data_IF_140200282066
#
_entry.id   IF_140200282066
#
_cell.length_a   1.000
_cell.length_b   1.000
_cell.length_c   1.000
_cell.angle_alpha   90.00
_cell.angle_beta   90.00
_cell.angle_gamma   90.00
#
_symmetry.space_group_name_H-M   'P 1'
#
loop_
_entity.id
_entity.type
_entity.pdbx_description
1 polymer ?
#
# COMPACT_ATOMS: atom_id res chain seq x y z
N UNK A 1 12.29 7.77 -44.62
CA UNK A 1 12.00 8.76 -43.66
C UNK A 1 11.81 9.77 -44.55
N UNK A 2 10.85 10.27 -44.18
CA UNK A 2 10.17 11.24 -45.00
C UNK A 2 9.50 12.50 -43.99
N UNK A 3 9.80 13.37 -43.18
CA UNK A 3 9.44 14.24 -41.82
C UNK A 3 8.91 15.86 -42.39
N UNK A 4 7.75 15.92 -42.59
CA UNK A 4 7.09 17.25 -41.62
C UNK A 4 6.59 17.71 -43.32
N UNK A 5 6.09 19.25 -43.46
CA UNK A 5 4.95 19.96 -42.35
C UNK A 5 4.67 20.54 -43.77
N UNK A 6 2.88 21.40 -43.53
CA UNK A 6 2.26 22.81 -43.88
C UNK A 6 1.29 22.65 -44.15
N UNK A 7 0.12 23.06 -43.27
CA UNK A 7 -0.10 24.60 -42.72
C UNK A 7 -0.79 25.24 -43.85
N UNK A 8 -1.73 25.58 -43.98
CA UNK A 8 -2.87 26.79 -44.71
C UNK A 8 -3.50 26.24 -45.42
N UNK A 9 -5.28 26.20 -45.49
CA UNK A 9 -6.38 27.11 -44.91
C UNK A 9 -6.30 27.91 -46.24
N UNK A 10 -8.07 28.22 -46.76
CA UNK A 10 -8.68 28.90 -47.38
C UNK A 10 -10.26 28.02 -47.97
N UNK A 11 -10.79 28.82 -46.96
CA UNK A 11 -12.73 29.26 -47.64
C UNK A 11 -13.36 28.87 -48.42
N UNK A 12 -14.78 28.63 -48.29
CA UNK A 12 -15.72 28.96 -48.94
C UNK A 12 -16.74 28.03 -48.57
N UNK A 13 -18.49 28.53 -48.75
CA UNK A 13 -18.72 29.87 -48.41
C UNK A 13 -20.32 29.51 -47.65
N UNK A 14 -20.82 30.78 -46.64
CA UNK A 14 -21.84 30.56 -46.61
C UNK A 14 -23.24 30.70 -47.29
N UNK A 15 -24.18 30.08 -47.23
CA UNK A 15 -25.65 30.43 -48.33
C UNK A 15 -26.51 29.56 -47.19
N UNK A 16 -27.27 30.46 -46.13
CA UNK A 16 -28.11 31.39 -46.45
C UNK A 16 -29.75 30.67 -46.56
N UNK A 17 -30.62 31.67 -45.65
CA UNK A 17 -32.05 31.20 -45.53
C UNK A 17 -32.84 30.30 -44.30
N UNK A 18 -33.28 30.93 -43.76
CA UNK A 18 -34.29 30.53 -42.50
C UNK A 18 -35.32 29.60 -42.89
N UNK A 19 -36.16 29.19 -42.82
CA UNK A 19 -37.15 29.41 -41.99
C UNK A 19 -37.84 29.06 -40.51
N UNK A 20 -38.83 30.02 -39.85
CA UNK A 20 -39.20 29.57 -38.60
C UNK A 20 -40.77 29.25 -38.68
N UNK A 21 -40.68 27.58 -38.17
CA UNK A 21 -42.14 27.45 -37.38
C UNK A 21 -42.09 27.20 -36.48
N UNK A 22 -43.11 28.10 -35.54
CA UNK A 22 -44.01 27.29 -34.50
C UNK A 22 -44.97 26.82 -34.29
N UNK A 23 -45.18 25.55 -33.74
CA UNK A 23 -46.25 24.69 -33.17
C UNK A 23 -46.10 23.84 -32.09
N UNK A 24 -46.89 24.27 -31.37
CA UNK A 24 -46.87 22.82 -30.20
C UNK A 24 -47.18 21.07 -30.47
N UNK A 25 -46.56 20.42 -29.86
CA UNK A 25 -47.80 19.12 -29.29
C UNK A 25 -46.38 18.53 -28.64
N UNK A 26 -47.43 17.92 -27.47
CA UNK A 26 -46.91 17.17 -26.49
C UNK A 26 -46.30 15.86 -26.91
N UNK A 27 -45.00 15.44 -26.54
CA UNK A 27 -44.73 13.83 -26.69
C UNK A 27 -44.28 13.84 -25.36
N UNK A 28 -44.77 13.46 -23.82
CA UNK A 28 -44.02 12.60 -23.37
C UNK A 28 -42.80 11.35 -24.25
N UNK A 29 -41.90 11.93 -23.38
CA UNK A 29 -40.47 10.92 -24.14
C UNK A 29 -39.58 10.77 -22.67
N UNK A 30 -39.85 9.77 -22.28
CA UNK A 30 -39.23 9.24 -21.08
C UNK A 30 -37.95 9.05 -21.58
N UNK A 31 -36.55 10.20 -21.45
CA UNK A 31 -35.37 9.71 -22.01
C UNK A 31 -35.21 8.43 -20.87
N UNK A 32 -34.18 7.56 -21.51
CA UNK A 32 -34.02 6.23 -20.21
C UNK A 32 -33.01 7.34 -19.34
N UNK A 33 -33.16 7.20 -18.30
CA UNK A 33 -32.28 7.85 -17.30
C UNK A 33 -30.91 6.72 -17.43
N UNK A 34 -29.92 7.36 -17.80
CA UNK A 34 -28.56 6.75 -17.98
C UNK A 34 -28.49 6.37 -16.76
N UNK A 35 -28.30 4.86 -16.47
CA UNK A 35 -27.73 4.21 -15.38
C UNK A 35 -26.53 4.29 -14.79
N UNK A 36 -26.70 5.35 -13.56
CA UNK A 36 -25.45 5.56 -12.83
C UNK A 36 -24.45 3.98 -12.58
N UNK A 37 -23.50 4.47 -12.78
CA UNK A 37 -22.61 3.18 -12.25
C UNK A 37 -22.45 3.19 -10.99
N UNK A 38 -23.11 1.62 -10.60
CA UNK A 38 -23.24 1.22 -9.81
C UNK A 38 -22.47 0.35 -8.93
N UNK A 39 -21.05 1.23 -8.70
CA UNK A 39 -20.00 0.75 -8.29
C UNK A 39 -20.02 0.34 -6.60
N UNK A 40 -21.23 1.21 -5.78
CA UNK A 40 -21.68 1.20 -4.34
C UNK A 40 -22.53 -0.66 -4.14
N UNK A 41 -23.25 -0.87 -5.47
CA UNK A 41 -24.03 -1.99 -5.55
C UNK A 41 -23.09 -3.11 -5.52
N UNK A 42 -22.33 -3.66 -6.37
CA UNK A 42 -21.31 -4.23 -6.92
C UNK A 42 -20.68 -4.54 -5.26
N UNK A 43 -19.87 -3.70 -4.89
CA UNK A 43 -18.81 -3.65 -3.72
C UNK A 43 -19.19 -3.84 -2.39
N UNK A 44 -20.84 -4.10 -2.39
CA UNK A 44 -21.89 -4.45 -1.26
C UNK A 44 -22.13 -5.83 -1.78
N UNK A 45 -22.58 -6.31 -2.90
CA UNK A 45 -22.71 -7.55 -3.05
C UNK A 45 -20.63 -8.35 -3.27
N UNK A 46 -19.79 -7.51 -3.27
CA UNK A 46 -18.52 -8.38 -3.51
C UNK A 46 -18.48 -8.99 -1.84
N UNK A 47 -18.54 -8.05 -0.90
CA UNK A 47 -18.46 -7.88 0.53
C UNK A 47 -19.28 -8.88 1.12
N UNK A 48 -21.34 -8.83 0.50
CA UNK A 48 -21.69 -10.19 1.10
C UNK A 48 -21.06 -11.52 0.56
N UNK A 49 -20.34 -11.46 -0.60
CA UNK A 49 -19.53 -12.59 -0.98
C UNK A 49 -18.64 -12.55 -0.08
N UNK A 50 -17.71 -12.26 0.25
CA UNK A 50 -16.69 -12.01 0.86
C UNK A 50 -16.82 -12.60 2.60
N UNK A 51 -17.91 -12.64 2.95
CA UNK A 51 -18.48 -12.66 4.66
C UNK A 51 -19.59 -13.73 4.17
N UNK A 52 -20.31 -14.52 3.04
CA UNK A 52 -20.71 -15.74 2.57
C UNK A 52 -22.24 -15.30 2.86
N UNK A 53 -22.46 -14.53 2.73
CA UNK A 53 -23.88 -13.94 2.60
C UNK A 53 -24.60 -13.44 1.27
N UNK A 54 -25.41 -14.29 1.13
CA UNK A 54 -26.77 -14.94 -0.05
C UNK A 54 -27.40 -13.37 -0.30
N UNK A 55 -27.03 -12.91 -1.10
CA UNK A 55 -28.09 -11.20 -1.78
C UNK A 55 -28.98 -11.79 -2.48
N UNK A 56 -29.20 -12.71 -2.59
CA UNK A 56 -30.89 -13.21 -3.77
C UNK A 56 -32.25 -13.00 -2.36
N UNK A 57 -32.53 -12.04 -2.97
CA UNK A 57 -33.97 -11.68 -2.38
C UNK A 57 -34.07 -10.84 -1.15
N UNK A 58 -32.32 -10.31 -0.99
CA UNK A 58 -32.21 -9.32 0.09
C UNK A 58 -32.64 -7.73 -0.48
N UNK A 59 -33.05 -6.90 0.50
CA UNK A 59 -32.47 -5.68 0.11
C UNK A 59 -31.42 -4.97 0.64
N UNK A 60 -31.18 -3.92 -0.23
CA UNK A 60 -29.63 -3.01 -0.04
C UNK A 60 -29.34 -3.05 1.69
N UNK A 61 -30.03 -2.72 2.39
CA UNK A 61 -30.02 -2.15 4.04
C UNK A 61 -30.05 -3.41 4.50
N UNK A 62 -31.06 -4.42 4.34
CA UNK A 62 -30.80 -5.78 4.65
C UNK A 62 -29.44 -6.54 4.92
N UNK A 63 -28.95 -6.10 3.42
CA UNK A 63 -27.08 -7.50 3.06
C UNK A 63 -26.10 -6.20 3.78
N UNK A 64 -26.73 -4.98 4.01
CA UNK A 64 -25.42 -3.81 4.51
C UNK A 64 -25.80 -3.97 6.23
N UNK A 65 -26.91 -4.43 6.52
CA UNK A 65 -27.26 -4.75 8.14
C UNK A 65 -26.25 -5.89 8.53
N UNK A 66 -26.00 -7.18 7.65
CA UNK A 66 -25.81 -8.45 8.17
C UNK A 66 -24.38 -8.31 7.69
N UNK A 67 -23.93 -7.60 6.49
CA UNK A 67 -22.25 -7.17 6.69
C UNK A 67 -21.74 -6.40 7.54
N UNK A 68 -22.48 -5.70 8.50
CA UNK A 68 -22.04 -4.78 9.41
C UNK A 68 -21.89 -5.94 10.40
N UNK A 69 -22.74 -6.46 10.53
CA UNK A 69 -23.06 -7.56 12.27
C UNK A 69 -21.88 -8.90 11.94
N UNK A 70 -21.45 -8.87 10.68
CA UNK A 70 -20.60 -10.04 10.24
C UNK A 70 -18.96 -9.48 10.50
N UNK A 71 -18.94 -8.27 9.91
CA UNK A 71 -17.61 -7.49 10.23
C UNK A 71 -17.47 -7.09 11.16
N UNK A 72 -18.16 -6.87 12.11
CA UNK A 72 -18.07 -6.33 13.74
C UNK A 72 -17.90 -7.98 14.20
N UNK A 73 -18.14 -8.89 14.15
CA UNK A 73 -17.73 -10.28 14.69
C UNK A 73 -16.25 -10.81 14.22
N UNK A 74 -16.18 -10.59 12.63
CA UNK A 74 -14.86 -10.46 12.89
C UNK A 74 -13.96 -9.83 13.24
N UNK A 75 -14.59 -8.24 13.23
CA UNK A 75 -13.41 -7.89 13.98
C UNK A 75 -13.20 -8.19 15.37
N UNK A 76 -14.12 -8.34 16.20
CA UNK A 76 -14.17 -8.34 17.72
C UNK A 76 -13.44 -9.88 17.54
N UNK A 77 -13.38 -11.14 16.52
CA UNK A 77 -12.63 -11.99 16.62
C UNK A 77 -11.38 -12.35 16.82
N UNK A 78 -10.73 -10.92 15.54
CA UNK A 78 -9.39 -10.63 15.62
C UNK A 78 -9.23 -9.50 16.33
N UNK A 79 -9.56 -8.91 17.14
CA UNK A 79 -9.25 -8.01 18.62
C UNK A 79 -8.91 -9.37 19.93
N UNK A 80 -10.02 -10.22 20.15
CA UNK A 80 -9.24 -11.42 20.71
C UNK A 80 -8.35 -11.76 20.22
N UNK A 81 -7.88 -12.18 19.42
CA UNK A 81 -6.95 -12.92 18.32
C UNK A 81 -5.74 -12.30 19.00
N UNK A 82 -5.64 -11.37 18.51
CA UNK A 82 -4.82 -10.03 18.70
C UNK A 82 -4.54 -10.15 20.13
N UNK A 83 -5.38 -9.45 21.11
CA UNK A 83 -5.53 -9.42 22.86
C UNK A 83 -4.33 -11.22 23.36
N UNK A 84 -4.94 -12.43 22.62
CA UNK A 84 -4.36 -13.51 23.08
C UNK A 84 -3.02 -13.19 23.09
N UNK A 85 -2.55 -12.98 21.28
CA UNK A 85 -1.40 -12.91 21.29
C UNK A 85 -0.43 -11.80 21.78
N UNK A 86 -1.30 -10.88 22.60
CA UNK A 86 -0.49 -10.13 23.49
C UNK A 86 -0.53 -9.93 25.42
N UNK A 87 -0.53 -11.60 25.41
CA UNK A 87 -1.15 -12.31 26.86
C UNK A 87 -2.48 -11.34 27.63
N UNK A 88 -2.87 -10.57 26.86
CA UNK A 88 -4.19 -9.93 27.45
C UNK A 88 -5.47 -10.62 27.68
N UNK A 89 -6.24 -11.05 28.77
CA UNK A 89 -7.23 -11.57 29.42
C UNK A 89 -8.85 -11.26 28.34
N UNK A 90 -8.69 -11.96 27.56
CA UNK A 90 -10.09 -11.83 26.34
C UNK A 90 -11.94 -11.79 27.07
N UNK A 91 -11.37 -12.85 28.34
CA UNK A 91 -13.06 -13.18 28.80
C UNK A 91 -13.66 -12.27 29.20
N UNK A 92 -14.75 -12.02 28.80
CA UNK A 92 -16.09 -10.95 29.38
C UNK A 92 -15.67 -9.85 29.25
N UNK A 93 -14.70 -9.05 28.25
CA UNK A 93 -14.26 -8.01 27.78
C UNK A 93 -14.98 -7.53 26.31
N UNK A 94 -16.03 -6.16 26.42
CA UNK A 94 -16.45 -5.54 25.29
C UNK A 94 -14.96 -5.31 24.14
N UNK A 95 -15.72 -5.20 23.45
CA UNK A 95 -14.92 -4.76 21.80
C UNK A 95 -14.09 -3.78 22.17
N UNK A 96 -14.76 -2.41 22.69
CA UNK A 96 -14.02 -1.30 23.18
C UNK A 96 -12.85 -1.44 24.28
N UNK A 97 -13.19 -1.95 25.13
CA UNK A 97 -12.34 -2.75 26.04
C UNK A 97 -10.95 -3.16 25.79
N UNK A 98 -11.46 -3.84 25.14
CA UNK A 98 -10.05 -4.95 23.94
C UNK A 98 -9.40 -4.25 23.36
N UNK A 99 -9.93 -2.80 22.39
CA UNK A 99 -9.18 -2.07 21.64
C UNK A 99 -8.47 -1.03 22.60
N UNK A 100 -9.20 -0.77 23.80
CA UNK A 100 -8.34 0.08 24.66
C UNK A 100 -7.01 -0.65 25.15
N UNK A 101 -7.18 -1.67 25.64
CA UNK A 101 -6.07 -2.83 26.20
C UNK A 101 -5.18 -2.76 24.79
N UNK A 102 -5.25 -3.22 23.71
CA UNK A 102 -4.80 -3.34 22.62
C UNK A 102 -4.08 -2.05 22.36
N UNK A 103 -4.49 -0.83 22.41
CA UNK A 103 -3.53 0.32 22.35
C UNK A 103 -2.76 0.51 22.96
N UNK A 104 -2.81 0.59 24.62
CA UNK A 104 -1.75 0.55 26.13
C UNK A 104 -0.84 -0.50 25.41
N UNK A 105 -1.12 -1.56 25.28
CA UNK A 105 -0.18 -2.54 24.82
C UNK A 105 0.66 -2.67 23.72
N UNK A 106 -0.01 -1.78 22.62
CA UNK A 106 0.34 -1.43 21.74
C UNK A 106 1.88 -0.53 21.58
N UNK A 107 1.24 0.63 22.39
CA UNK A 107 1.89 1.99 23.16
C UNK A 107 3.23 1.84 23.74
N UNK A 108 2.81 0.70 25.34
CA UNK A 108 4.06 -0.08 25.76
C UNK A 108 5.30 -0.54 24.38
N UNK A 109 4.87 -0.90 23.83
CA UNK A 109 5.84 -2.08 22.83
C UNK A 109 6.16 -1.02 21.77
N UNK A 110 5.84 0.15 22.14
CA UNK A 110 6.68 1.15 21.05
C UNK A 110 7.29 1.66 21.30
N UNK A 111 7.06 2.27 22.99
CA UNK A 111 7.97 2.94 23.64
C UNK A 111 9.28 1.95 23.44
N UNK A 112 8.95 0.87 24.62
CA UNK A 112 10.30 0.24 24.34
C UNK A 112 11.17 -0.27 23.33
N UNK A 113 10.42 0.02 21.81
CA UNK A 113 11.01 -0.19 20.64
C UNK A 113 12.01 1.44 20.52
N UNK A 114 11.51 2.50 21.14
CA UNK A 114 11.71 3.80 21.24
C UNK A 114 13.05 4.03 21.49
N UNK A 115 12.81 3.53 22.88
CA UNK A 115 14.19 3.43 24.02
C UNK A 115 15.47 2.11 23.52
N UNK A 116 15.28 1.47 22.54
CA UNK A 116 15.99 0.50 22.17
C UNK A 116 16.70 1.22 21.01
N UNK A 117 16.35 1.88 20.38
CA UNK A 117 16.60 2.66 19.12
C UNK A 117 16.72 4.29 19.58
N UNK A 118 16.99 4.32 20.39
CA UNK A 118 17.28 5.88 21.42
C UNK A 118 16.23 7.02 20.87
N UNK A 119 15.21 6.88 20.21
CA UNK A 119 14.04 7.77 20.11
C UNK A 119 13.06 7.72 21.69
N UNK A 120 13.57 9.14 22.08
CA UNK A 120 12.50 9.29 23.12
C UNK A 120 11.10 8.96 23.18
N UNK A 121 10.13 8.67 23.80
CA UNK A 121 8.74 8.22 23.77
C UNK A 121 7.76 9.09 24.32
N UNK A 122 8.39 10.34 25.07
CA UNK A 122 7.46 11.11 26.30
C UNK A 122 6.46 12.09 25.22
N UNK A 123 5.60 12.12 25.50
CA UNK A 123 4.66 12.93 25.07
C UNK A 123 3.80 12.94 23.55
N UNK A 124 4.99 11.55 23.08
CA UNK A 124 4.23 11.48 21.56
C UNK A 124 3.49 10.33 21.26
N UNK A 125 2.40 10.71 20.41
CA UNK A 125 1.21 10.12 19.94
C UNK A 125 1.62 8.72 19.52
N UNK A 126 0.43 7.34 19.64
CA UNK A 126 0.92 6.29 18.88
C UNK A 126 1.51 6.62 17.80
N UNK A 127 1.16 7.52 17.06
CA UNK A 127 0.94 7.67 15.26
C UNK A 127 2.67 8.43 15.43
N UNK A 128 2.95 9.31 15.92
CA UNK A 128 4.24 10.13 15.82
C UNK A 128 5.48 9.04 16.44
N UNK A 129 5.09 7.65 17.15
CA UNK A 129 5.87 7.29 17.64
C UNK A 129 6.03 6.03 16.52
N UNK A 130 5.12 5.79 15.61
CA UNK A 130 5.94 4.91 14.46
C UNK A 130 6.09 5.58 13.89
N UNK A 131 6.15 6.84 13.22
CA UNK A 131 6.66 7.24 12.25
C UNK A 131 8.33 7.68 12.76
N UNK A 132 8.37 8.35 13.95
CA UNK A 132 9.74 8.34 14.59
C UNK A 132 10.75 7.01 14.22
N UNK A 133 9.73 6.12 15.02
CA UNK A 133 10.37 4.94 14.79
C UNK A 133 11.01 4.43 13.10
N UNK A 134 10.33 4.33 12.58
CA UNK A 134 10.44 4.49 10.82
C UNK A 134 11.40 4.87 10.43
N UNK A 135 11.84 6.55 10.92
CA UNK A 135 12.62 6.78 10.67
C UNK A 135 13.91 6.62 11.33
N UNK A 136 14.10 6.37 12.07
CA UNK A 136 15.17 5.98 12.78
C UNK A 136 15.79 4.60 12.67
N UNK A 137 14.90 3.46 12.08
CA UNK A 137 15.07 2.46 11.44
C UNK A 137 15.74 2.20 10.08
N UNK A 138 15.21 3.75 9.27
CA UNK A 138 15.74 3.74 8.24
C UNK A 138 16.71 4.26 8.05
N UNK A 139 17.31 5.51 9.18
CA UNK A 139 18.61 5.67 9.69
C UNK A 139 19.66 4.83 9.75
N UNK A 140 19.35 3.96 10.79
CA UNK A 140 20.26 2.72 11.06
C UNK A 140 20.16 1.50 10.57
N UNK A 141 19.40 1.43 9.10
CA UNK A 141 19.50 0.51 7.82
C UNK A 141 20.30 1.45 6.70
N UNK A 142 20.42 2.89 6.35
CA UNK A 142 21.27 3.62 5.45
C UNK A 142 22.96 3.35 5.97
N UNK A 143 22.75 3.59 7.63
CA UNK A 143 24.42 3.51 8.13
C UNK A 143 24.64 2.10 8.04
N UNK A 144 24.34 1.13 8.25
CA UNK A 144 24.42 -0.19 8.14
C UNK A 144 24.76 -0.62 6.23
N UNK A 145 24.03 -0.40 5.52
CA UNK A 145 24.29 -0.43 4.49
C UNK A 145 26.01 0.59 4.04
N UNK A 146 25.69 1.89 4.34
CA UNK A 146 26.99 1.99 3.62
C UNK A 146 28.04 1.51 4.66
N UNK A 147 28.15 1.19 5.69
CA UNK A 147 29.25 0.22 6.45
C UNK A 147 30.06 -1.03 5.32
N UNK A 148 28.22 -1.59 4.79
CA UNK A 148 28.73 -2.79 4.23
C UNK A 148 29.09 -2.35 2.43
N UNK A 149 28.98 -1.07 1.86
CA UNK A 149 29.59 -0.96 0.71
C UNK A 149 31.13 -0.75 1.22
N UNK A 150 31.64 0.28 2.63
CA UNK A 150 33.44 0.63 2.71
C UNK A 150 34.03 -1.29 2.83
N UNK A 151 32.87 -2.41 3.27
CA UNK A 151 33.60 -3.28 3.58
C UNK A 151 34.02 -4.11 2.79
N UNK A 152 32.89 -3.58 1.54
CA UNK A 152 32.89 -4.54 0.06
C UNK A 152 33.79 -3.58 -0.62
N UNK A 153 34.15 -2.75 -0.88
CA UNK A 153 35.09 -1.66 -1.41
C UNK A 153 36.80 -2.16 -0.99
N UNK A 154 36.54 -1.99 0.68
CA UNK A 154 37.65 -2.78 1.20
C UNK A 154 38.14 -3.72 0.48
N UNK A 155 37.54 -4.71 0.57
CA UNK A 155 37.45 -6.13 0.16
C UNK A 155 38.15 -6.21 -1.28
N UNK A 156 37.63 -5.63 -2.01
CA UNK A 156 37.48 -5.21 -3.67
C UNK A 156 39.26 -4.97 -3.99
N UNK A 157 39.42 -3.60 -3.06
CA UNK A 157 40.66 -3.09 -3.42
C UNK A 157 41.56 -4.13 -2.28
N UNK A 158 42.05 -4.87 -1.74
CA UNK A 158 42.48 -5.95 -1.31
C UNK A 158 42.21 -7.21 -2.30
N UNK A 159 41.47 -7.03 -3.35
CA UNK A 159 41.74 -8.10 -4.67
C UNK A 159 41.76 -7.88 -5.65
N UNK A 160 42.40 -6.57 -5.80
CA UNK A 160 42.65 -5.69 -6.72
C UNK A 160 41.54 -5.54 -7.69
N UNK A 161 40.64 -5.23 -7.40
CA UNK A 161 39.09 -5.40 -8.00
C UNK A 161 38.75 -3.62 -8.30
N UNK A 162 38.55 -3.80 -9.42
CA UNK A 162 37.96 -1.69 -9.85
C UNK A 162 36.66 -1.92 -9.31
N UNK A 163 36.23 -0.59 -8.31
CA UNK A 163 35.08 -0.44 -8.28
C UNK A 163 34.13 0.68 -8.97
N UNK A 164 35.27 1.03 -9.54
CA UNK A 164 34.34 2.32 -10.54
C UNK A 164 33.71 2.25 -11.94
N UNK A 165 32.27 2.68 -11.70
CA UNK A 165 31.31 2.18 -12.69
C UNK A 165 30.13 1.23 -12.11
N UNK A 166 30.79 0.10 -11.05
CA UNK A 166 29.91 -0.64 -10.81
C UNK A 166 28.97 -0.42 -9.81
N UNK A 167 27.95 -1.17 -9.30
CA UNK A 167 27.02 -1.28 -8.29
C UNK A 167 27.93 -2.03 -7.56
N UNK A 168 27.43 -1.94 -5.76
CA UNK A 168 27.89 -2.83 -4.98
C UNK A 168 27.91 -4.27 -4.91
N UNK A 169 26.43 -4.52 -5.73
CA UNK A 169 25.90 -5.59 -6.13
C UNK A 169 27.02 -6.98 -6.83
N UNK A 170 27.85 -5.89 -8.03
CA UNK A 170 28.50 -6.06 -8.70
C UNK A 170 29.76 -6.83 -8.28
N UNK A 171 30.44 -5.37 -7.42
CA UNK A 171 31.46 -5.45 -7.07
C UNK A 171 31.71 -6.77 -5.74
N UNK A 172 30.58 -6.92 -4.90
CA UNK A 172 30.55 -8.36 -4.32
C UNK A 172 30.48 -9.33 -4.78
N UNK A 173 30.00 -9.55 -5.94
CA UNK A 173 29.66 -10.87 -6.87
C UNK A 173 31.12 -11.25 -7.70
N UNK A 174 31.88 -10.25 -7.95
CA UNK A 174 32.91 -10.17 -8.44
C UNK A 174 34.47 -10.83 -7.31
N UNK A 175 34.12 -10.17 -6.10
CA UNK A 175 35.06 -10.56 -4.48
C UNK A 175 34.37 -12.17 -4.27
N UNK A 176 33.29 -12.27 -4.43
CA UNK A 176 33.10 -13.81 -3.82
C UNK A 176 33.36 -15.05 -5.09
N UNK A 177 33.24 -14.66 -6.50
CA UNK A 177 34.49 -15.53 -7.46
C UNK A 177 35.61 -15.73 -6.89
N UNK A 178 36.29 -14.05 -7.04
CA UNK A 178 37.72 -14.07 -6.79
C UNK A 178 38.08 -14.88 -5.83
N UNK A 179 37.60 -14.92 -4.49
CA UNK A 179 37.75 -16.11 -3.09
C UNK A 179 37.55 -17.07 -3.65
N UNK A 180 36.27 -18.01 -4.24
CA UNK A 180 36.22 -19.13 -4.96
C UNK A 180 37.34 -19.71 -5.39
N UNK A 181 37.92 -18.99 -6.68
CA UNK A 181 39.13 -19.33 -7.56
C UNK A 181 40.35 -19.50 -6.42
N UNK A 182 40.61 -18.32 -5.54
CA UNK A 182 41.55 -18.34 -4.49
C UNK A 182 41.42 -19.97 -3.56
N UNK A 183 40.32 -20.25 -3.21
CA UNK A 183 40.13 -21.31 -2.45
C UNK A 183 40.16 -22.52 -3.17
N UNK A 184 39.95 -22.52 -4.31
CA UNK A 184 39.89 -23.87 -5.16
C UNK A 184 41.28 -24.35 -5.76
N UNK A 185 41.84 -23.00 -6.06
CA UNK A 185 43.45 -23.09 -6.05
C UNK A 185 44.09 -23.67 -5.15
N UNK A 186 43.77 -23.04 -3.74
CA UNK A 186 44.24 -23.93 -2.25
C UNK A 186 44.27 -24.91 -2.07
N UNK A 187 42.45 -25.89 -2.61
CA UNK A 187 42.61 -27.31 -2.34
C UNK A 187 42.84 -28.01 -3.19
N UNK A 188 43.65 -27.70 -4.42
CA UNK A 188 44.38 -28.38 -5.26
C UNK A 188 46.11 -28.70 -4.85
N UNK A 189 46.44 -27.67 -4.00
CA UNK A 189 47.57 -27.65 -3.66
C UNK A 189 47.71 -28.56 -2.14
#
# INVERSE_FOLDING_TARGET
MLKKLASLALVGAIIAAVPTMAFAENTSGTAPKAEAFHPLKQLLQEKAAAFGIATDGKTKEQIKAEIKSASEADRLARLQAAAAKLGIATDGKSAEQLKTDLQAAVHTKLAAKADKLGVGSDGKTNKELREALKAAKAAKKSERDAKKADAVNKRAAKLGISTDGKTTAQVFAEIQSALQAKWAKRAKQ
#
